data_IF_206156390977
#
_entry.id   IF_206156390977
#
_cell.length_a   1.000
_cell.length_b   1.000
_cell.length_c   1.000
_cell.angle_alpha   90.00
_cell.angle_beta   90.00
_cell.angle_gamma   90.00
#
_symmetry.space_group_name_H-M   'P 1'
#
loop_
_entity.id
_entity.type
_entity.pdbx_description
1 polymer ?
#
# COMPACT_ATOMS: atom_id res chain seq x y z
N UNK A 1 11.82 8.92 7.25
CA UNK A 1 12.67 7.83 6.70
C UNK A 1 12.12 6.75 6.64
N UNK A 2 12.69 5.67 5.31
CA UNK A 2 12.21 4.24 5.17
C UNK A 2 12.38 3.53 7.03
N UNK A 3 11.38 2.83 7.05
CA UNK A 3 11.84 1.81 8.25
C UNK A 3 12.95 0.52 8.20
N UNK A 4 14.10 0.42 9.12
CA UNK A 4 15.27 -0.19 8.77
C UNK A 4 14.73 -1.65 7.71
N UNK A 5 13.95 -2.28 8.57
CA UNK A 5 13.22 -3.65 8.57
C UNK A 5 13.05 -3.47 6.77
N UNK A 6 12.52 -2.72 6.62
CA UNK A 6 11.72 -2.31 5.16
C UNK A 6 12.55 -2.27 4.40
N UNK A 7 13.98 -1.35 4.56
CA UNK A 7 15.39 -1.06 4.05
C UNK A 7 15.44 -2.45 3.32
N UNK A 8 15.93 -3.73 4.74
CA UNK A 8 16.04 -4.84 4.41
C UNK A 8 15.50 -5.47 3.71
N UNK A 9 14.42 -5.67 4.13
CA UNK A 9 12.94 -6.42 2.80
C UNK A 9 13.44 -6.14 1.21
N UNK A 10 13.37 -4.79 1.44
CA UNK A 10 13.08 -4.51 -0.57
C UNK A 10 14.26 -4.30 -0.87
N UNK A 11 15.75 -4.20 -0.17
CA UNK A 11 16.87 -4.76 -1.27
C UNK A 11 16.96 -6.17 -1.10
N UNK A 12 16.81 -7.13 -0.41
CA UNK A 12 17.04 -8.68 -0.36
C UNK A 12 15.79 -8.94 -1.43
N UNK A 13 14.52 -8.42 -1.62
CA UNK A 13 13.27 -9.54 -2.17
C UNK A 13 12.97 -8.63 -3.49
N UNK A 14 13.05 -6.97 -2.78
CA UNK A 14 12.12 -6.10 -4.23
C UNK A 14 13.32 -5.09 -4.83
N UNK A 15 14.45 -5.82 -4.80
CA UNK A 15 15.69 -4.79 -5.29
C UNK A 15 15.14 -3.89 -6.65
N UNK A 16 14.34 -4.08 -7.34
CA UNK A 16 13.89 -3.22 -8.41
C UNK A 16 12.65 -2.43 -7.59
N UNK A 17 12.61 -2.26 -6.84
CA UNK A 17 11.20 -1.35 -6.23
C UNK A 17 12.29 -0.27 -5.05
N UNK A 18 12.92 -0.89 -4.89
CA UNK A 18 14.32 -0.60 -3.66
C UNK A 18 14.88 0.48 -4.26
N UNK A 19 15.23 0.60 -5.38
CA UNK A 19 16.20 1.29 -6.37
C UNK A 19 15.22 2.13 -6.72
N UNK A 20 14.07 2.05 -7.20
CA UNK A 20 13.15 3.18 -7.69
C UNK A 20 12.67 4.24 -6.49
N UNK A 21 12.23 3.35 -5.30
CA UNK A 21 12.17 4.55 -4.16
C UNK A 21 13.59 5.06 -3.92
N UNK A 22 14.73 4.87 -3.85
CA UNK A 22 15.22 5.65 -3.28
C UNK A 22 15.81 6.72 -4.75
N UNK A 23 16.08 6.79 -5.92
CA UNK A 23 15.76 7.59 -7.00
C UNK A 23 14.85 8.41 -7.15
N UNK A 24 14.05 8.33 -6.26
CA UNK A 24 13.44 9.04 -5.87
C UNK A 24 12.46 9.93 -4.92
N UNK A 25 14.00 9.74 -3.75
CA UNK A 25 14.17 10.22 -2.47
C UNK A 25 14.16 11.57 -2.16
N UNK A 26 15.37 11.66 -2.94
CA UNK A 26 15.68 12.95 -3.00
C UNK A 26 14.89 14.13 -3.71
N UNK A 27 13.89 13.36 -4.53
CA UNK A 27 13.12 14.69 -5.16
C UNK A 27 11.69 14.73 -4.52
N UNK A 28 11.67 13.89 -4.23
CA UNK A 28 10.50 13.87 -3.52
C UNK A 28 9.91 14.89 -2.55
N UNK A 29 8.47 15.38 -2.48
CA UNK A 29 8.15 16.74 -1.64
C UNK A 29 7.82 15.93 -0.45
N UNK A 30 8.44 15.69 0.53
CA UNK A 30 8.25 15.22 2.22
C UNK A 30 6.96 15.77 3.04
N UNK A 31 7.53 17.11 2.35
CA UNK A 31 6.30 17.98 2.97
C UNK A 31 4.67 17.98 2.64
N UNK A 32 4.46 16.97 1.17
CA UNK A 32 3.50 16.65 0.30
C UNK A 32 2.60 16.14 1.51
N UNK A 33 2.72 14.85 1.98
CA UNK A 33 1.89 14.23 3.16
C UNK A 33 2.06 14.60 4.41
N UNK A 34 1.16 14.51 5.35
CA UNK A 34 0.94 14.35 6.92
C UNK A 34 0.57 13.62 7.76
N UNK A 35 1.53 12.71 8.41
CA UNK A 35 1.00 11.68 9.18
C UNK A 35 0.77 12.72 10.92
N UNK A 36 -0.62 12.55 10.86
CA UNK A 36 -0.77 12.94 12.57
C UNK A 36 -1.71 11.72 13.13
N UNK A 37 -1.90 11.70 14.98
CA UNK A 37 -2.41 11.21 15.40
C UNK A 37 -3.98 11.48 15.53
N UNK A 38 -5.09 10.56 15.95
CA UNK A 38 -6.06 10.91 15.91
C UNK A 38 -6.36 10.94 17.48
N UNK A 39 -7.43 11.47 17.79
CA UNK A 39 -8.39 11.43 18.85
C UNK A 39 -7.88 10.05 19.54
N UNK A 40 -7.94 9.03 19.13
CA UNK A 40 -8.41 7.73 19.74
C UNK A 40 -6.94 6.84 19.97
N UNK A 41 -5.63 7.58 19.03
CA UNK A 41 -4.25 7.66 19.02
C UNK A 41 -3.99 6.87 17.60
N UNK A 42 -4.46 6.10 17.15
CA UNK A 42 -4.51 6.00 15.96
C UNK A 42 -4.06 6.93 14.30
N UNK A 43 -2.96 6.56 13.69
CA UNK A 43 -2.39 7.79 12.83
C UNK A 43 -3.01 7.55 11.83
N UNK A 44 -3.32 9.25 11.42
CA UNK A 44 -4.12 9.22 9.93
C UNK A 44 -3.31 10.08 9.22
N UNK A 45 -3.66 10.31 7.96
CA UNK A 45 -2.90 10.56 6.72
C UNK A 45 -3.59 11.95 6.18
N UNK A 46 -2.84 12.42 5.73
CA UNK A 46 -3.76 13.94 4.75
C UNK A 46 -2.55 14.30 3.93
N UNK A 47 -3.25 14.90 3.00
CA UNK A 47 -2.53 15.75 1.70
C UNK A 47 -2.59 17.21 1.58
N UNK A 48 -1.43 17.88 1.30
CA UNK A 48 -1.50 19.14 1.15
C UNK A 48 -0.67 19.69 0.04
N UNK A 49 -2.30 20.39 -0.78
CA UNK A 49 -1.50 20.85 -1.50
C UNK A 49 -1.65 22.19 -2.05
N UNK A 50 -1.07 23.21 -2.51
CA UNK A 50 -1.52 24.47 -2.94
C UNK A 50 -2.56 25.11 -1.56
N UNK A 51 -1.97 24.84 -0.47
CA UNK A 51 -2.28 25.53 0.77
C UNK A 51 -3.72 24.56 1.13
N UNK A 52 -4.29 23.88 0.72
CA UNK A 52 -5.78 23.16 0.51
C UNK A 52 -5.18 21.78 1.05
N UNK A 53 -5.57 20.99 2.95
CA UNK A 53 -5.77 19.76 3.10
C UNK A 53 -6.13 18.85 2.88
N UNK A 54 -6.77 17.66 2.17
CA UNK A 54 -7.46 16.90 2.20
C UNK A 54 -7.07 15.35 3.08
N UNK A 55 -7.82 15.26 3.60
CA UNK A 55 -7.64 13.73 4.39
C UNK A 55 -7.63 12.69 3.36
N UNK A 56 -6.69 11.52 3.43
CA UNK A 56 -6.64 10.25 2.78
C UNK A 56 -7.11 9.28 3.89
N UNK A 57 -6.93 9.38 4.89
CA UNK A 57 -7.80 8.63 6.09
C UNK A 57 -8.46 9.48 6.69
N UNK A 58 -9.49 8.88 7.41
CA UNK A 58 -10.56 9.60 8.68
C UNK A 58 -9.39 10.34 9.69
N UNK A 59 -9.77 11.66 10.24
CA UNK A 59 -9.07 12.22 11.03
C UNK A 59 -9.80 11.53 12.66
N UNK A 60 -11.07 10.82 12.33
CA UNK A 60 -11.80 10.26 13.61
C UNK A 60 -11.28 8.93 13.67
N UNK A 61 -11.55 8.16 12.74
CA UNK A 61 -11.22 6.44 12.93
C UNK A 61 -11.51 6.46 11.79
N UNK A 62 -9.46 5.98 11.07
CA UNK A 62 -9.32 5.29 10.48
C UNK A 62 -9.74 3.46 10.09
N UNK A 63 -9.52 3.37 11.29
CA UNK A 63 -9.87 1.84 11.35
C UNK A 63 -11.21 1.50 11.02
N UNK A 64 -12.10 2.42 11.22
CA UNK A 64 -13.68 2.23 10.97
C UNK A 64 -13.54 2.32 9.41
N UNK A 65 -12.80 3.27 9.09
CA UNK A 65 -13.06 3.48 7.36
C UNK A 65 -12.53 2.32 6.43
N UNK A 66 -11.55 1.30 6.89
CA UNK A 66 -10.82 0.55 6.23
C UNK A 66 -11.68 -0.52 6.99
N UNK A 67 -12.56 -1.02 7.75
CA UNK A 67 -13.79 -1.75 8.00
C UNK A 67 -15.04 -1.65 7.21
N UNK A 68 -14.94 -0.69 6.89
CA UNK A 68 -15.89 -0.45 5.79
C UNK A 68 -15.68 -0.90 4.19
N UNK A 69 -14.36 -0.86 4.11
CA UNK A 69 -14.16 -1.18 2.89
C UNK A 69 -13.62 -2.53 2.61
N UNK A 70 -13.56 -3.66 3.57
CA UNK A 70 -13.11 -4.70 3.50
C UNK A 70 -14.43 -5.33 3.88
N UNK A 71 -15.73 -4.83 4.25
CA UNK A 71 -17.25 -5.41 4.31
C UNK A 71 -17.66 -5.76 3.11
N UNK A 72 -17.10 -4.62 1.88
CA UNK A 72 -17.65 -5.29 0.64
C UNK A 72 -17.12 -5.99 -0.19
N UNK A 73 -15.95 -7.19 0.48
CA UNK A 73 -15.57 -8.25 0.00
C UNK A 73 -15.73 -9.33 1.15
N UNK A 74 -16.61 -9.98 0.59
CA UNK A 74 -17.04 -11.29 0.95
C UNK A 74 -16.50 -12.45 0.03
N UNK A 75 -16.43 -13.48 0.92
CA UNK A 75 -16.42 -14.99 0.52
C UNK A 75 -15.62 -14.73 -1.01
N UNK A 76 -14.28 -14.71 -0.48
CA UNK A 76 -12.63 -14.86 -1.51
C UNK A 76 -12.62 -15.90 -1.64
N UNK A 77 -12.93 -16.30 -3.13
CA UNK A 77 -12.66 -17.78 -3.80
C UNK A 77 -11.09 -18.19 -3.66
N UNK A 78 -11.09 -19.91 -3.21
CA UNK A 78 -9.81 -20.25 -3.14
C UNK A 78 -8.62 -19.68 -4.51
N UNK A 79 -7.55 -19.75 -4.37
CA UNK A 79 -7.09 -19.27 -5.77
C UNK A 79 -6.68 -18.22 -6.19
N UNK A 80 -7.83 -16.70 -5.66
CA UNK A 80 -8.17 -15.13 -6.03
C UNK A 80 -6.49 -15.17 -5.56
N UNK A 81 -5.64 -13.80 -6.62
CA UNK A 81 -4.74 -13.08 -6.27
C UNK A 81 -5.57 -11.58 -5.84
N UNK A 82 -4.94 -10.95 -4.98
CA UNK A 82 -5.53 -9.80 -4.33
C UNK A 82 -4.27 -8.67 -5.16
N UNK A 83 -4.56 -7.53 -5.62
CA UNK A 83 -4.06 -6.32 -5.69
C UNK A 83 -4.71 -5.12 -5.16
N UNK A 84 -4.07 -4.79 -3.82
CA UNK A 84 -4.19 -3.51 -2.96
C UNK A 84 -3.66 -2.13 -4.07
N UNK A 85 -5.12 -1.59 -4.61
CA UNK A 85 -4.49 -0.13 -5.03
C UNK A 85 -4.26 1.14 -4.34
N UNK A 86 -3.13 1.47 -3.74
CA UNK A 86 -3.13 2.71 -2.66
C UNK A 86 -3.12 2.22 -1.54
N UNK A 87 -1.92 2.53 -1.09
CA UNK A 87 -1.43 1.95 0.41
C UNK A 87 -1.91 2.42 1.58
N UNK A 88 -2.21 4.36 1.08
CA UNK A 88 -1.99 4.76 2.32
C UNK A 88 -1.41 5.09 3.48
N UNK A 89 -1.80 4.33 4.86
CA UNK A 89 -1.35 3.83 5.96
C UNK A 89 -1.57 2.10 5.98
N UNK A 90 -1.68 1.73 5.32
CA UNK A 90 -1.88 0.41 5.34
C UNK A 90 -3.23 -0.58 5.82
N UNK A 91 -4.01 0.04 6.64
CA UNK A 91 -5.16 -0.44 7.64
C UNK A 91 -6.20 -0.92 6.92
N UNK A 92 -6.90 -0.97 5.56
CA UNK A 92 -7.38 -1.90 4.87
C UNK A 92 -6.72 -3.06 4.08
N UNK A 93 -5.38 -2.80 4.16
CA UNK A 93 -4.22 -4.27 3.58
C UNK A 93 -4.35 -5.46 4.71
N UNK A 94 -3.88 -4.30 6.22
CA UNK A 94 -4.04 -5.08 7.48
C UNK A 94 -5.60 -6.11 7.49
N UNK A 95 -6.07 -5.28 7.77
CA UNK A 95 -7.52 -5.87 7.87
C UNK A 95 -8.02 -7.07 6.97
N UNK A 96 -7.83 -6.65 5.62
CA UNK A 96 -7.91 -7.73 4.69
C UNK A 96 -7.17 -8.99 4.72
N UNK A 97 -6.02 -8.77 5.37
CA UNK A 97 -5.02 -9.89 5.27
C UNK A 97 -5.12 -10.70 6.59
N UNK A 98 -5.60 -10.52 7.39
CA UNK A 98 -6.33 -10.75 9.32
C UNK A 98 -7.50 -11.78 8.44
N UNK A 99 -8.54 -11.03 7.55
CA UNK A 99 -9.09 -11.92 7.50
C UNK A 99 -9.22 -13.20 6.15
N UNK A 100 -8.52 -13.01 5.23
CA UNK A 100 -7.89 -13.61 4.27
C UNK A 100 -6.70 -13.78 4.26
N UNK A 101 -5.30 -14.52 5.45
CA UNK A 101 -3.81 -14.70 4.98
C UNK A 101 -3.80 -15.36 4.35
N UNK A 102 -4.26 -16.73 3.32
CA UNK A 102 -3.66 -17.15 2.45
C UNK A 102 -3.18 -16.74 1.01
N UNK A 103 -4.12 -15.49 0.70
CA UNK A 103 -4.45 -15.04 -0.60
C UNK A 103 -3.32 -14.97 -1.20
N UNK A 104 -2.87 -14.59 -2.18
CA UNK A 104 -1.51 -14.08 -3.10
C UNK A 104 -1.57 -12.90 -3.61
N UNK A 105 -0.95 -11.82 -2.88
CA UNK A 105 -1.38 -10.68 -3.25
C UNK A 105 0.01 -9.08 -3.23
N UNK A 106 -0.51 -8.62 -4.22
CA UNK A 106 0.61 -6.94 -4.76
C UNK A 106 0.10 -5.88 -3.89
N UNK A 107 0.96 -4.90 -3.78
CA UNK A 107 0.95 -4.09 -2.88
C UNK A 107 1.14 -3.06 -4.43
N UNK A 108 0.11 -2.30 -4.82
CA UNK A 108 0.62 -1.07 -6.25
C UNK A 108 0.14 0.13 -5.49
N UNK A 109 1.14 0.95 -5.43
CA UNK A 109 1.00 2.38 -4.92
C UNK A 109 1.66 3.23 -6.35
N UNK A 110 0.54 4.13 -7.23
CA UNK A 110 0.67 5.32 -7.89
C UNK A 110 1.70 6.12 -7.57
N UNK A 111 1.40 6.35 -6.18
CA UNK A 111 1.90 7.78 -5.85
C UNK A 111 3.43 7.32 -4.67
N UNK A 112 4.44 8.21 -5.16
CA UNK A 112 5.94 7.89 -4.93
C UNK A 112 5.89 7.93 -3.47
N UNK A 113 5.52 9.33 -3.00
CA UNK A 113 5.51 9.97 -1.78
C UNK A 113 4.57 9.28 -0.69
N UNK A 114 3.56 8.79 -1.24
CA UNK A 114 2.92 7.68 -0.66
C UNK A 114 3.25 6.23 0.05
N UNK A 115 4.11 6.27 -1.28
CA UNK A 115 4.57 4.42 -0.87
C UNK A 115 5.75 4.64 0.39
N UNK A 116 6.10 5.87 -0.26
CA UNK A 116 7.33 5.94 0.62
C UNK A 116 6.93 6.17 1.89
N UNK A 117 5.83 6.98 1.86
CA UNK A 117 5.36 7.61 3.59
C UNK A 117 4.57 6.04 4.36
N UNK A 118 4.05 5.14 3.70
CA UNK A 118 3.65 4.10 4.00
C UNK A 118 4.91 3.35 4.33
N UNK A 119 6.23 2.68 3.66
CA UNK A 119 7.12 2.01 3.99
C UNK A 119 8.22 2.86 5.51
N UNK A 120 7.83 4.33 5.46
CA UNK A 120 7.72 4.90 6.70
C UNK A 120 7.63 4.34 8.17
N UNK A 121 6.52 3.89 8.18
CA UNK A 121 5.25 4.20 9.55
C UNK A 121 5.00 2.48 9.26
N UNK A 122 5.06 1.41 7.97
CA UNK A 122 4.45 0.59 8.90
C UNK A 122 5.24 -0.84 7.95
N UNK A 123 5.42 -1.19 9.09
CA UNK A 123 6.67 -2.71 8.64
C UNK A 123 6.08 -3.71 8.06
N UNK A 124 6.69 -4.10 6.78
CA UNK A 124 6.13 -5.22 5.66
C UNK A 124 6.17 -6.58 6.21
N UNK A 125 7.57 -6.65 7.43
CA UNK A 125 7.27 -7.47 8.16
C UNK A 125 6.21 -7.98 9.06
N UNK A 126 5.31 -7.47 9.05
CA UNK A 126 4.38 -7.24 10.56
C UNK A 126 2.95 -7.48 9.51
N UNK A 127 2.90 -7.58 8.28
CA UNK A 127 1.61 -8.07 7.45
C UNK A 127 1.40 -9.25 7.65
N UNK A 128 -0.07 -9.27 7.79
CA UNK A 128 -0.51 -10.80 8.45
C UNK A 128 -0.57 -11.98 7.26
N UNK A 129 -0.76 -11.40 6.34
CA UNK A 129 -0.45 -12.43 4.99
C UNK A 129 1.22 -12.48 5.02
N UNK A 130 1.58 -13.70 4.44
CA UNK A 130 2.91 -14.13 4.34
C UNK A 130 3.54 -14.54 2.65
N UNK A 131 1.92 -14.31 2.18
CA UNK A 131 2.13 -14.39 -0.01
C UNK A 131 2.35 -13.24 -0.31
N UNK A 132 2.98 -12.32 0.22
CA UNK A 132 3.07 -10.82 -0.47
C UNK A 132 4.43 -11.43 -1.92
N UNK A 133 3.84 -11.26 -3.21
CA UNK A 133 4.06 -11.52 -4.55
C UNK A 133 4.88 -10.26 -4.84
N UNK A 134 4.58 -8.89 -4.79
CA UNK A 134 5.53 -7.61 -5.17
C UNK A 134 4.61 -6.78 -4.25
N UNK A 135 5.36 -5.72 -4.53
CA UNK A 135 5.47 -4.26 -3.72
C UNK A 135 5.64 -3.57 -5.15
N UNK A 136 4.82 -2.43 -5.53
CA UNK A 136 5.15 -2.03 -7.04
C UNK A 136 4.68 -0.78 -7.13
N UNK A 137 5.91 0.43 -7.26
CA UNK A 137 5.69 1.50 -7.21
C UNK A 137 5.10 1.93 -8.82
N UNK A 138 4.06 2.37 -9.08
CA UNK A 138 3.06 2.09 -10.55
C UNK A 138 2.90 3.90 -10.84
N UNK A 139 4.38 4.62 -10.89
CA UNK A 139 4.06 6.08 -10.63
C UNK A 139 4.48 6.75 -12.37
N UNK A 140 4.42 5.51 -13.31
CA UNK A 140 4.65 5.82 -14.50
C UNK A 140 4.08 5.15 -15.74
N UNK A 141 3.30 4.99 -17.04
CA UNK A 141 2.85 4.05 -17.51
C UNK A 141 3.90 2.65 -17.95
N UNK A 142 4.87 2.53 -18.17
CA UNK A 142 6.15 1.81 -18.29
C UNK A 142 5.62 0.58 -17.03
N UNK A 143 5.90 1.03 -15.78
CA UNK A 143 6.00 0.83 -14.41
C UNK A 143 4.84 -0.49 -14.58
N UNK A 144 3.89 0.80 -14.82
CA UNK A 144 1.94 -0.44 -15.09
C UNK A 144 2.31 -1.59 -16.24
N UNK A 145 2.55 -1.29 -17.08
CA UNK A 145 2.73 -1.92 -18.18
C UNK A 145 3.61 -3.20 -17.48
N UNK A 146 4.64 -3.01 -17.15
CA UNK A 146 5.42 -4.10 -16.36
C UNK A 146 4.86 -4.91 -15.44
N UNK A 147 4.25 -4.34 -14.70
CA UNK A 147 3.27 -4.67 -13.47
C UNK A 147 1.92 -5.98 -14.29
N UNK A 148 1.51 -5.09 -15.05
CA UNK A 148 0.55 -6.06 -15.56
C UNK A 148 0.98 -7.17 -16.65
N UNK A 149 1.94 -6.98 -17.10
CA UNK A 149 2.42 -7.81 -18.10
C UNK A 149 2.97 -9.31 -16.87
N UNK A 150 3.71 -9.19 -16.02
CA UNK A 150 4.04 -10.00 -14.65
C UNK A 150 2.73 -10.57 -14.00
N UNK A 151 1.89 -9.73 -14.15
CA UNK A 151 0.85 -10.53 -13.15
C UNK A 151 -0.36 -11.45 -14.32
N UNK A 152 -0.23 -11.04 -15.52
CA UNK A 152 -0.93 -11.63 -16.22
C UNK A 152 -0.19 -13.02 -16.94
N UNK A 153 0.88 -13.52 -16.80
CA UNK A 153 2.24 -14.06 -17.31
C UNK A 153 2.69 -15.35 -15.90
N UNK A 154 2.34 -14.80 -14.25
CA UNK A 154 2.05 -15.57 -13.22
C UNK A 154 1.00 -15.98 -12.84
N UNK A 155 -0.20 -15.05 -12.60
CA UNK A 155 -1.58 -15.81 -12.63
C UNK A 155 -2.22 -16.38 -13.20
N UNK A 156 -2.89 -16.93 -12.76
CA UNK A 156 -4.12 -18.10 -13.52
C UNK A 156 -5.37 -18.13 -13.01
N UNK A 157 -5.56 -17.49 -11.86
CA UNK A 157 -6.86 -17.76 -11.05
C UNK A 157 -7.40 -16.56 -11.14
N UNK A 158 -8.52 -16.63 -10.56
CA UNK A 158 -9.51 -14.76 -10.25
C UNK A 158 -7.91 -13.77 -9.62
N UNK A 159 -8.72 -12.07 -9.98
CA UNK A 159 -7.79 -11.32 -9.88
C UNK A 159 -9.03 -10.13 -8.68
N UNK A 160 -8.87 -9.95 -7.82
CA UNK A 160 -9.91 -8.90 -7.31
C UNK A 160 -8.80 -8.10 -6.79
N UNK A 161 -9.17 -6.42 -7.67
CA UNK A 161 -9.00 -5.65 -7.31
C UNK A 161 -9.41 -4.95 -5.74
N UNK A 162 -8.29 -3.98 -4.91
CA UNK A 162 -9.44 -3.71 -3.61
C UNK A 162 -8.55 -2.22 -4.03
N UNK A 163 -8.74 -1.02 -3.69
CA UNK A 163 -9.02 0.41 -3.85
C UNK A 163 -8.91 0.64 -2.46
N UNK A 164 -8.26 1.92 -2.40
CA UNK A 164 -8.25 2.51 -1.28
C UNK A 164 -9.16 3.64 -1.79
N UNK A 165 -10.18 3.63 -1.57
CA UNK A 165 -11.27 5.23 -2.12
C UNK A 165 -10.51 6.48 -1.08
N UNK A 166 -10.08 7.71 -2.03
CA UNK A 166 -9.51 9.03 -1.90
C UNK A 166 -10.82 10.07 -2.28
#
# INVERSE_FOLDING_TARGET
>A
MLLVDNINILKNIYPYTFDRIKSLEETMDKKLLRVEETRKGDKTLSVVKKGKKTHIHSRYNPIREAEAIIEEYKEIEEGTTVIFYGTGLGYHIDLFLEKYPDVNYYIYEPVPEMLYTYLSNKSIKDLPGKNLKNIVLGNNREETLKFLNSLIDKNRGNVLLIELPI
#
